data_IF_871630441860
#
_entry.id   IF_871630441860
#
_cell.length_a   1.000
_cell.length_b   1.000
_cell.length_c   1.000
_cell.angle_alpha   90.00
_cell.angle_beta   90.00
_cell.angle_gamma   90.00
#
_symmetry.space_group_name_H-M   'P 1'
#
loop_
_entity.id
_entity.type
_entity.pdbx_description
1 polymer ?
#
# COMPACT_ATOMS: atom_id res chain seq x y z
N UNK A 1 -11.89 -4.46 -0.59
CA UNK A 1 -10.72 -3.55 0.18
C UNK A 1 -11.38 -3.62 1.67
N UNK A 2 -10.53 -3.86 2.52
CA UNK A 2 -10.73 -3.34 4.08
C UNK A 2 -9.28 -3.28 4.85
N UNK A 3 -9.58 -2.36 5.68
CA UNK A 3 -8.22 -2.54 6.63
C UNK A 3 -8.29 -3.33 7.22
N UNK A 4 -6.99 -3.29 7.59
CA UNK A 4 -6.62 -4.24 8.97
C UNK A 4 -5.84 -3.30 10.01
N UNK A 5 -6.09 -2.95 11.10
CA UNK A 5 -6.53 -2.04 12.02
C UNK A 5 -6.88 -0.75 12.52
N UNK A 6 -6.27 -0.19 13.34
CA UNK A 6 -7.58 0.70 13.66
C UNK A 6 -7.84 1.69 13.42
N UNK A 7 -6.29 2.43 12.84
CA UNK A 7 -5.72 4.01 12.33
C UNK A 7 -6.56 3.70 10.87
N UNK A 8 -6.88 5.28 10.28
CA UNK A 8 -7.47 5.57 9.23
C UNK A 8 -6.21 5.92 8.76
N UNK A 9 -6.48 5.97 6.93
CA UNK A 9 -5.37 6.54 6.10
C UNK A 9 -5.75 8.00 6.98
N UNK A 10 -6.59 8.61 7.10
CA UNK A 10 -6.27 10.22 7.45
C UNK A 10 -5.66 10.63 8.68
N UNK A 11 -5.21 9.45 9.54
CA UNK A 11 -4.88 8.88 10.86
C UNK A 11 -3.23 9.30 10.63
N UNK A 12 -2.96 8.14 9.64
CA UNK A 12 -1.54 7.85 9.47
C UNK A 12 -1.09 8.67 8.44
N UNK A 13 -0.68 10.26 8.54
CA UNK A 13 -0.20 10.70 7.84
C UNK A 13 1.66 10.38 7.80
N UNK A 14 2.13 10.44 6.99
CA UNK A 14 3.94 9.64 7.03
C UNK A 14 3.90 8.18 7.51
N UNK A 15 2.99 7.51 7.55
CA UNK A 15 3.27 5.55 8.06
C UNK A 15 2.10 5.37 7.02
N UNK A 16 2.32 3.85 7.80
CA UNK A 16 1.92 2.78 7.09
C UNK A 16 -0.03 1.88 7.38
N UNK A 17 -0.76 1.65 6.62
CA UNK A 17 -1.62 1.50 6.56
C UNK A 17 -1.93 -0.22 5.71
N UNK A 18 -2.27 -1.06 6.73
CA UNK A 18 -2.45 -2.20 6.61
C UNK A 18 -4.12 -2.40 5.58
N UNK A 19 -3.91 -2.86 4.52
CA UNK A 19 -5.62 -2.74 4.05
C UNK A 19 -5.60 -4.91 3.63
N UNK A 20 -6.63 -5.51 3.34
CA UNK A 20 -6.56 -6.39 2.87
C UNK A 20 -7.93 -6.69 1.46
N UNK A 21 -7.10 -6.86 0.50
CA UNK A 21 -7.83 -7.38 -0.73
C UNK A 21 -8.13 -8.66 -1.52
N UNK A 22 -9.17 -9.15 -1.84
CA UNK A 22 -9.68 -10.66 -2.53
C UNK A 22 -8.41 -11.41 -1.83
N UNK A 23 -7.71 -11.77 -0.27
CA UNK A 23 -6.97 -12.54 0.38
C UNK A 23 -5.45 -11.76 -0.02
N UNK A 24 -5.02 -11.09 -0.71
CA UNK A 24 -3.94 -10.08 -0.60
C UNK A 24 -3.73 -9.29 0.50
N UNK A 25 -2.91 -9.38 1.60
CA UNK A 25 -2.43 -8.39 2.64
C UNK A 25 -1.26 -7.38 1.88
N UNK A 26 -1.75 -5.92 2.05
CA UNK A 26 -0.37 -4.65 1.66
C UNK A 26 -0.52 -3.67 2.65
N UNK A 27 0.88 -3.69 2.99
CA UNK A 27 1.30 -2.37 3.91
C UNK A 27 1.52 -1.80 3.17
N UNK A 28 0.76 -0.35 2.42
CA UNK A 28 1.05 0.46 2.20
C UNK A 28 2.09 1.98 2.58
N UNK A 29 2.38 2.66 2.31
CA UNK A 29 3.17 4.11 3.08
C UNK A 29 2.32 5.30 2.63
N UNK A 30 1.56 6.01 3.88
CA UNK A 30 1.08 7.08 3.22
C UNK A 30 2.31 8.61 3.26
N UNK A 31 2.40 8.70 1.86
CA UNK A 31 2.90 10.82 1.97
C UNK A 31 2.50 11.20 2.10
N UNK A 32 1.56 11.90 3.26
CA UNK A 32 1.21 13.34 3.39
C UNK A 32 -0.31 13.14 2.29
N UNK A 33 -0.58 11.73 2.16
CA UNK A 33 -2.09 11.75 1.61
C UNK A 33 -2.28 11.06 0.14
N UNK A 34 -0.66 10.99 -0.39
CA UNK A 34 -0.53 10.37 -1.50
C UNK A 34 -0.04 8.90 -1.05
N UNK A 35 -0.63 8.06 -1.73
CA UNK A 35 0.45 6.41 -1.92
C UNK A 35 1.78 6.34 -2.64
N UNK A 36 2.49 6.42 -1.37
CA UNK A 36 3.77 6.88 -1.99
C UNK A 36 4.56 5.25 -2.35
N UNK A 37 4.79 4.00 -1.08
CA UNK A 37 5.25 2.96 -1.90
C UNK A 37 4.53 1.88 -0.58
N UNK A 38 4.56 0.16 -1.68
CA UNK A 38 4.18 -0.99 -0.91
C UNK A 38 5.24 -1.35 -0.06
N UNK A 39 5.09 -1.10 1.20
CA UNK A 39 6.57 -1.39 2.02
C UNK A 39 6.28 -3.23 2.17
N UNK A 40 5.52 -4.24 2.07
CA UNK A 40 5.11 -5.00 1.97
C UNK A 40 3.93 -5.82 1.44
N UNK A 41 3.93 -6.77 0.36
CA UNK A 41 2.51 -7.23 0.13
C UNK A 41 2.42 -8.73 0.36
N UNK A 42 1.91 -9.77 0.87
CA UNK A 42 1.26 -10.70 0.81
C UNK A 42 0.27 -11.82 -0.17
N UNK A 43 0.60 -12.23 -1.13
CA UNK A 43 -0.14 -13.10 -1.54
C UNK A 43 -1.01 -14.48 -0.89
N UNK A 44 -2.16 -14.26 -1.59
CA UNK A 44 -3.11 -15.98 -0.70
C UNK A 44 -2.10 -17.02 -0.32
N UNK A 45 -1.78 -17.07 -1.09
CA UNK A 45 -0.73 -18.97 -1.62
C UNK A 45 0.84 -18.37 -0.40
N UNK A 46 1.45 -17.26 -0.28
CA UNK A 46 1.84 -16.74 1.06
C UNK A 46 3.40 -16.14 0.29
N UNK A 47 3.62 -16.04 -1.00
CA UNK A 47 4.31 -15.25 -1.76
C UNK A 47 4.33 -14.01 -1.01
N UNK A 48 5.70 -13.80 -0.77
CA UNK A 48 5.57 -12.18 -0.04
C UNK A 48 6.41 -11.09 -0.98
N UNK A 49 6.40 -10.02 -0.88
CA UNK A 49 7.60 -9.09 -1.24
C UNK A 49 7.45 -7.79 -0.61
N UNK A 50 9.18 -7.52 -0.36
CA UNK A 50 9.20 -6.51 0.96
C UNK A 50 10.03 -5.18 0.51
N UNK A 51 9.78 -4.48 0.77
CA UNK A 51 10.52 -3.30 0.16
C UNK A 51 11.61 -2.93 1.13
N UNK A 52 13.01 -2.64 -0.28
CA UNK A 52 14.37 -2.69 0.34
C UNK A 52 14.65 -1.42 -0.19
N UNK A 53 14.79 0.06 0.07
CA UNK A 53 15.28 1.05 -0.03
C UNK A 53 16.91 1.00 -0.13
N UNK A 54 17.59 0.29 0.10
CA UNK A 54 19.17 -0.33 -0.27
C UNK A 54 19.27 -1.03 -1.45
N UNK A 55 18.12 -1.63 -1.71
CA UNK A 55 18.38 -2.26 -3.39
C UNK A 55 18.37 -1.87 -4.49
N UNK A 56 19.10 -1.67 -5.26
CA UNK A 56 19.14 -0.51 -6.34
C UNK A 56 18.46 -1.35 -7.70
N UNK A 57 17.29 -2.42 -7.25
CA UNK A 57 16.99 -2.63 -8.49
C UNK A 57 15.77 -3.09 -7.91
N UNK A 58 15.05 -2.59 -6.51
CA UNK A 58 14.08 -2.72 -5.80
C UNK A 58 13.15 -2.07 -6.84
N UNK A 59 12.08 -2.89 -7.31
CA UNK A 59 11.24 -2.45 -7.60
C UNK A 59 9.94 -1.92 -6.72
N UNK A 60 8.98 -0.47 -6.64
CA UNK A 60 8.18 -0.43 -5.98
C UNK A 60 6.70 -1.13 -6.74
N UNK A 61 6.11 -1.46 -6.47
CA UNK A 61 4.81 -1.95 -7.04
C UNK A 61 3.91 -0.42 -7.53
N UNK A 62 3.88 0.36 -6.44
CA UNK A 62 3.15 1.82 -6.84
C UNK A 62 3.51 2.52 -8.25
N UNK A 63 4.78 2.58 -8.50
CA UNK A 63 5.73 3.06 -9.62
C UNK A 63 5.14 2.81 -10.69
N UNK A 64 4.35 1.52 -10.75
CA UNK A 64 3.96 0.55 -11.83
C UNK A 64 2.51 0.81 -12.44
N UNK A 65 1.91 1.64 -11.62
CA UNK A 65 0.48 1.77 -11.55
C UNK A 65 0.48 3.20 -12.62
N UNK A 66 -0.51 3.55 -13.69
CA UNK A 66 -0.89 4.42 -14.13
C UNK A 66 -1.42 5.75 -13.30
N UNK A 67 -1.24 6.84 -13.66
CA UNK A 67 -1.53 7.87 -12.68
C UNK A 67 -3.11 7.62 -12.30
N UNK A 68 -4.23 7.12 -13.17
CA UNK A 68 -5.54 6.92 -13.03
C UNK A 68 -5.86 5.76 -11.91
N UNK A 69 -4.84 4.74 -12.12
CA UNK A 69 -4.91 3.33 -11.04
C UNK A 69 -4.30 3.96 -9.74
N UNK A 70 -3.90 4.69 -9.69
CA UNK A 70 -3.37 5.47 -8.09
C UNK A 70 -4.00 6.29 -7.89
N UNK A 71 -4.65 7.12 -8.23
CA UNK A 71 -5.88 7.38 -8.08
C UNK A 71 -7.46 7.18 -7.08
N UNK A 72 -7.67 5.80 -8.03
CA UNK A 72 -8.84 5.13 -7.60
C UNK A 72 -8.21 4.50 -6.35
N UNK A 73 -7.06 3.92 -6.03
CA UNK A 73 -6.28 3.42 -5.29
C UNK A 73 -6.51 4.21 -3.91
N UNK A 74 -5.79 5.33 -4.55
CA UNK A 74 -5.93 6.34 -3.08
C UNK A 74 -7.21 6.67 -2.52
N UNK A 75 -8.26 7.14 -4.11
CA UNK A 75 -9.59 7.30 -3.27
C UNK A 75 -9.91 5.97 -2.77
N UNK A 76 -10.07 5.11 -2.26
CA UNK A 76 -10.29 3.76 -1.97
C UNK A 76 -9.98 3.75 -0.59
N UNK A 77 -8.60 3.86 -0.34
CA UNK A 77 -8.02 4.36 0.97
C UNK A 77 -8.56 5.53 1.80
N UNK A 78 -9.16 6.53 1.12
CA UNK A 78 -9.14 7.45 2.12
C UNK A 78 -10.74 7.25 2.69
N UNK A 79 -11.53 6.26 2.15
CA UNK A 79 -13.10 5.76 2.55
C UNK A 79 -12.80 4.51 3.32
N UNK A 80 -11.95 3.89 3.83
CA UNK A 80 -11.62 2.83 4.74
C UNK A 80 -11.67 3.74 5.89
#
# INVERSE_FOLDING_TARGET
MRRIGEQNWAQVRNGLLTVEVDGWVFTLYNDGDALGHCDRCYSPAGEAYIFDAAHPYGSNPVEFMSQWERQQVEGMLRHL
#
